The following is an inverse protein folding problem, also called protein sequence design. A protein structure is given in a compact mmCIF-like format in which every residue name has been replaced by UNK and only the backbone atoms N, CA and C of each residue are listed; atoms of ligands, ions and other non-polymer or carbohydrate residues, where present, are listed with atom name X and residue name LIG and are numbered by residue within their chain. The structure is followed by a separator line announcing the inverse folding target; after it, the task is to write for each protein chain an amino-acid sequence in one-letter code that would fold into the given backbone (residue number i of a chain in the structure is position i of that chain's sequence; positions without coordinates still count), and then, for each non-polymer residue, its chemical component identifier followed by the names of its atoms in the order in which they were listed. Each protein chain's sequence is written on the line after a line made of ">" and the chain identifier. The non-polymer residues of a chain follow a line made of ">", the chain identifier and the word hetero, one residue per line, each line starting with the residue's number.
data_IF_615985314492
#
_entry.id   IF_615985314492
#
_cell.length_a   1.000
_cell.length_b   1.000
_cell.length_c   1.000
_cell.angle_alpha   90.00
_cell.angle_beta   90.00
_cell.angle_gamma   90.00
#
_symmetry.space_group_name_H-M   'P 1'
#
loop_
_entity.id
_entity.type
_entity.pdbx_description
1 polymer ?
#
# COMPACT_ATOMS: atom_id res chain seq x y z
N UNK A 1 5.16 4.50 -21.35
CA UNK A 1 4.14 3.29 -21.11
C UNK A 1 2.57 4.05 -21.25
N UNK A 2 1.63 3.78 -21.82
CA UNK A 2 0.38 3.49 -21.30
C UNK A 2 -0.30 3.49 -20.16
N UNK A 3 -1.27 4.47 -19.32
CA UNK A 3 -1.58 4.17 -18.24
C UNK A 3 -2.72 2.71 -18.15
N UNK A 4 -2.48 1.87 -18.09
CA UNK A 4 -2.84 0.38 -18.13
C UNK A 4 -3.79 0.35 -16.70
N UNK A 5 -4.96 1.19 -16.64
CA UNK A 5 -5.65 1.05 -15.47
C UNK A 5 -6.24 -0.26 -15.19
N UNK A 6 -6.29 -1.50 -16.07
CA UNK A 6 -6.63 -2.66 -15.91
C UNK A 6 -6.20 -3.50 -15.14
N UNK A 7 -4.47 -3.05 -15.09
CA UNK A 7 -3.29 -3.60 -14.14
C UNK A 7 -3.49 -3.32 -12.78
N UNK A 8 -4.06 -1.77 -12.68
CA UNK A 8 -4.30 -1.48 -11.67
C UNK A 8 -5.61 -2.05 -10.65
N UNK A 9 -6.73 -2.35 -11.54
CA UNK A 9 -7.53 -3.16 -11.15
C UNK A 9 -7.51 -4.21 -10.49
N UNK A 10 -6.23 -5.30 -11.41
CA UNK A 10 -6.10 -6.92 -11.11
C UNK A 10 -5.04 -6.22 -9.53
N UNK A 11 -4.84 -5.17 -9.18
CA UNK A 11 -4.24 -5.38 -7.88
C UNK A 11 -5.18 -5.16 -6.66
N UNK A 12 -6.28 -4.16 -6.80
CA UNK A 12 -7.68 -4.34 -6.17
C UNK A 12 -8.09 -5.63 -6.08
N UNK A 13 -8.17 -6.51 -7.21
CA UNK A 13 -8.77 -8.34 -6.91
C UNK A 13 -7.98 -8.81 -6.56
N UNK A 14 -6.93 -8.62 -6.52
CA UNK A 14 -5.40 -9.50 -5.70
C UNK A 14 -5.61 -9.32 -3.97
N UNK A 15 -6.44 -8.42 -3.99
CA UNK A 15 -6.27 -7.99 -2.39
C UNK A 15 -7.60 -8.63 -1.46
N UNK A 16 -8.47 -9.50 -2.68
CA UNK A 16 -9.95 -9.66 -2.17
C UNK A 16 -9.88 -11.11 -1.22
N UNK A 17 -9.03 -12.17 -1.96
CA UNK A 17 -8.73 -13.17 -0.81
C UNK A 17 -7.97 -12.58 0.33
N UNK A 18 -7.28 -11.84 0.12
CA UNK A 18 -6.25 -11.53 1.78
C UNK A 18 -7.18 -11.24 2.86
N UNK A 19 -8.07 -10.12 2.64
CA UNK A 19 -8.99 -9.94 3.27
C UNK A 19 -9.82 -10.83 3.98
N UNK A 20 -10.71 -11.70 2.72
CA UNK A 20 -11.87 -12.79 3.35
C UNK A 20 -11.24 -13.48 3.97
N UNK A 21 -9.72 -14.13 3.58
CA UNK A 21 -8.68 -14.41 4.41
C UNK A 21 -8.69 -14.78 6.72
N UNK A 22 -8.21 -13.17 6.29
CA UNK A 22 -8.35 -12.70 7.48
C UNK A 22 -9.99 -12.25 8.47
N UNK A 23 -11.01 -12.71 7.65
CA UNK A 23 -12.06 -12.64 7.99
C UNK A 23 -12.91 -13.52 8.58
N UNK A 24 -11.94 -14.88 8.84
CA UNK A 24 -11.75 -16.72 9.12
C UNK A 24 -12.49 -17.24 7.90
N UNK A 25 -12.80 -16.64 6.49
CA UNK A 25 -13.61 -17.87 5.57
C UNK A 25 -12.61 -18.53 4.95
N UNK A 26 -12.54 -19.81 5.89
CA UNK A 26 -12.24 -20.99 6.05
C UNK A 26 -12.27 -21.56 4.12
N UNK A 27 -13.51 -21.19 3.65
CA UNK A 27 -14.01 -21.27 2.29
C UNK A 27 -12.54 -21.22 1.15
N UNK A 28 -11.82 -20.23 1.24
CA UNK A 28 -10.45 -20.14 0.34
C UNK A 28 -9.27 -20.54 0.99
N UNK A 29 -8.89 -21.78 0.96
CA UNK A 29 -7.48 -22.15 1.28
C UNK A 29 -6.59 -20.97 0.17
N UNK A 30 -5.49 -20.70 0.81
CA UNK A 30 -4.55 -19.91 0.38
C UNK A 30 -4.77 -18.40 -0.04
N UNK A 31 -6.04 -18.06 0.72
CA UNK A 31 -5.97 -16.24 0.46
C UNK A 31 -5.31 -15.31 0.68
N UNK A 32 -4.17 -16.05 1.26
CA UNK A 32 -2.48 -15.21 1.49
C UNK A 32 -1.80 -15.15 0.16
N UNK A 33 -2.04 -16.03 -0.55
CA UNK A 33 -1.71 -15.61 -2.68
C UNK A 33 -1.89 -14.75 -2.80
N UNK A 34 -3.02 -13.91 -2.72
CA UNK A 34 -3.50 -12.85 -3.28
C UNK A 34 -2.17 -11.69 -2.36
N UNK A 35 -1.39 -11.48 -1.48
CA UNK A 35 -0.19 -10.86 -1.51
C UNK A 35 0.87 -10.69 -2.21
N UNK A 36 1.17 -12.18 -2.77
CA UNK A 36 2.04 -12.61 -3.51
C UNK A 36 2.01 -11.85 -5.08
N UNK A 37 0.44 -11.96 -5.08
CA UNK A 37 0.08 -11.62 -6.48
C UNK A 37 0.45 -10.56 -6.60
N UNK A 38 -0.43 -9.57 -5.53
CA UNK A 38 -0.18 -8.09 -5.31
C UNK A 38 1.15 -7.39 -5.48
N UNK A 39 2.36 -8.15 -5.00
CA UNK A 39 3.33 -7.62 -5.25
C UNK A 39 4.20 -8.04 -6.15
N UNK A 40 3.58 -9.12 -6.81
CA UNK A 40 4.82 -9.69 -8.51
C UNK A 40 4.22 -8.53 -9.28
N UNK A 41 2.97 -7.77 -9.26
CA UNK A 41 1.74 -6.95 -10.07
C UNK A 41 3.17 -5.88 -9.92
N UNK A 42 2.95 -5.26 -8.69
CA UNK A 42 3.26 -4.16 -8.28
C UNK A 42 4.73 -3.88 -9.01
N UNK A 43 5.71 -4.90 -8.71
CA UNK A 43 6.92 -5.02 -9.16
C UNK A 43 6.93 -5.13 -10.41
N UNK A 44 6.41 -5.93 -11.67
CA UNK A 44 6.60 -5.86 -12.77
C UNK A 44 6.02 -3.89 -13.08
N UNK A 45 5.00 -3.25 -12.63
CA UNK A 45 4.42 -2.35 -13.03
C UNK A 45 5.73 -1.35 -12.79
N UNK A 46 6.60 -1.33 -11.37
CA UNK A 46 7.30 -0.32 -11.31
C UNK A 46 8.66 -0.65 -12.25
N UNK A 47 9.17 -1.57 -12.65
CA UNK A 47 10.60 -2.13 -13.15
C UNK A 47 10.16 -1.69 -14.64
N UNK A 48 8.66 -2.05 -15.04
CA UNK A 48 8.52 -1.30 -16.74
C UNK A 48 8.50 -0.02 -16.75
N UNK A 49 8.30 0.48 -16.12
CA UNK A 49 8.37 2.56 -16.27
C UNK A 49 9.47 2.97 -15.30
N UNK A 50 10.43 1.98 -14.48
CA UNK A 50 11.89 2.40 -14.44
C UNK A 50 12.91 2.21 -15.70
N UNK A 51 12.73 0.82 -16.31
CA UNK A 51 13.32 0.70 -17.90
C UNK A 51 12.54 1.84 -18.97
N UNK A 52 11.37 1.74 -18.96
CA UNK A 52 10.94 2.67 -19.84
C UNK A 52 11.39 4.22 -19.51
N UNK A 53 12.05 4.53 -18.22
CA UNK A 53 12.59 6.27 -17.99
C UNK A 53 14.41 5.96 -18.53
N UNK A 54 14.89 4.58 -17.99
CA UNK A 54 16.00 4.40 -18.88
C UNK A 54 16.48 4.31 -20.07
N UNK A 55 15.70 3.95 -20.55
CA UNK A 55 15.64 3.93 -22.33
C UNK A 55 15.38 5.27 -23.10
N UNK A 56 14.84 6.27 -22.18
CA UNK A 56 15.08 7.46 -22.42
C UNK A 56 15.72 8.48 -22.20
N UNK A 57 16.62 7.88 -21.41
CA UNK A 57 18.18 8.74 -20.54
C UNK A 57 17.18 9.52 -20.10
N UNK A 58 15.83 9.83 -19.20
CA UNK A 58 15.63 10.61 -18.64
C UNK A 58 15.68 10.04 -17.02
N UNK A 59 16.20 8.71 -16.74
CA UNK A 59 15.99 8.60 -15.37
C UNK A 59 16.38 8.97 -14.15
N UNK A 60 16.16 9.20 -13.15
CA UNK A 60 16.55 9.65 -11.54
C UNK A 60 16.13 8.81 -10.85
N UNK A 61 16.82 8.98 -9.58
CA UNK A 61 16.35 8.23 -8.01
C UNK A 61 15.30 9.20 -8.05
N UNK A 62 15.61 10.56 -7.85
CA UNK A 62 14.80 11.34 -6.71
C UNK A 62 13.54 11.49 -7.65
N UNK A 63 13.29 11.71 -9.03
CA UNK A 63 11.92 11.78 -9.62
C UNK A 63 11.32 10.44 -9.77
N UNK A 64 11.77 9.36 -9.39
CA UNK A 64 11.16 8.30 -9.26
C UNK A 64 10.68 7.99 -7.76
N UNK A 65 11.16 8.39 -6.62
CA UNK A 65 11.09 8.28 -5.37
C UNK A 65 9.26 9.08 -5.41
N UNK A 66 9.73 10.54 -5.79
CA UNK A 66 8.70 11.50 -5.81
C UNK A 66 7.56 11.37 -6.06
N UNK A 67 7.23 10.32 -7.47
CA UNK A 67 6.12 10.11 -7.79
C UNK A 67 5.34 8.91 -7.30
N UNK A 68 6.59 8.36 -6.33
CA UNK A 68 5.98 6.93 -5.72
C UNK A 68 5.47 7.68 -4.10
N UNK A 69 6.44 8.63 -3.48
CA UNK A 69 5.86 9.54 -2.60
C UNK A 69 4.38 10.52 -2.73
N UNK A 70 4.10 10.80 -4.42
CA UNK A 70 2.64 11.86 -4.23
C UNK A 70 1.92 10.71 -4.67
N UNK A 71 2.15 9.90 -4.94
CA UNK A 71 1.14 8.44 -4.65
C UNK A 71 0.50 8.02 -3.49
N UNK A 72 1.75 7.71 -2.88
CA UNK A 72 1.08 6.71 -1.30
C UNK A 72 1.34 7.62 0.02
N UNK A 73 1.83 8.60 -0.31
CA UNK A 73 2.14 9.79 1.43
C UNK A 73 0.35 10.43 1.82
N UNK A 74 -0.60 10.73 0.29
CA UNK A 74 -1.33 11.48 0.66
C UNK A 74 -2.46 10.04 1.32
N UNK A 75 -2.71 9.04 0.67
CA UNK A 75 -3.67 7.96 1.62
C UNK A 75 -2.80 7.38 2.67
N UNK A 76 -1.46 7.56 3.60
CA UNK A 76 -0.77 7.07 4.48
C UNK A 76 -1.36 8.48 5.47
N UNK A 77 -1.24 9.46 4.99
CA UNK A 77 -1.10 10.83 6.09
C UNK A 77 -3.46 10.84 6.47
N UNK A 78 -3.51 10.25 5.61
CA UNK A 78 -4.90 10.55 5.83
C UNK A 78 -5.77 9.78 6.50
N UNK A 79 -5.27 8.05 6.42
CA UNK A 79 -5.61 7.20 7.63
C UNK A 79 -4.94 7.18 8.88
N UNK A 80 -3.59 8.20 8.87
CA UNK A 80 -3.35 8.67 10.26
C UNK A 80 -3.50 9.47 10.74
N UNK A 81 -4.65 10.51 10.02
CA UNK A 81 -5.10 11.48 10.38
C UNK A 81 -6.42 11.12 11.41
N UNK A 82 -7.08 10.08 10.27
CA UNK A 82 -8.29 9.50 10.88
C UNK A 82 -8.17 8.64 12.12
N UNK A 83 -7.27 7.45 12.11
CA UNK A 83 -6.67 6.79 13.07
C UNK A 83 -6.05 7.72 14.66
N UNK A 84 -5.53 8.77 13.97
CA UNK A 84 -5.09 9.17 15.05
C UNK A 84 -6.65 10.41 16.03
N UNK A 85 -7.97 10.72 15.35
CA UNK A 85 -9.22 11.13 15.53
C UNK A 85 -9.64 10.42 16.20
N UNK A 86 -10.07 9.19 15.66
CA UNK A 86 -11.01 7.78 16.05
C UNK A 86 -9.96 7.12 17.44
N UNK A 87 -8.85 6.97 17.76
CA UNK A 87 -8.06 6.85 18.93
C UNK A 87 -8.66 7.63 20.04
N UNK A 88 -8.68 9.05 19.75
CA UNK A 88 -9.32 9.79 20.77
C UNK A 88 -10.71 10.11 21.52
N UNK A 89 -11.51 8.98 20.95
CA UNK A 89 -13.08 8.34 20.94
C UNK A 89 -12.83 7.14 21.56
N UNK A 90 -12.25 6.46 20.92
CA UNK A 90 -12.04 4.89 21.17
C UNK A 90 -11.07 4.24 22.21
N UNK A 91 -9.91 4.58 22.19
CA UNK A 91 -9.04 4.12 23.07
C UNK A 91 -9.17 4.68 24.45
N UNK A 92 -8.61 3.52 25.14
CA UNK A 92 -8.25 4.27 26.56
C UNK A 92 -7.39 4.88 26.78
N UNK A 93 -7.04 5.16 28.15
CA UNK A 93 -5.51 6.15 28.62
C UNK A 93 -4.35 5.18 28.74
N UNK A 94 -4.49 3.72 28.73
CA UNK A 94 -2.89 3.15 28.45
C UNK A 94 -2.98 2.37 27.30
N UNK A 95 -3.94 2.00 26.03
CA UNK A 95 -4.01 1.51 25.15
C UNK A 95 -3.13 3.04 23.93
N UNK A 96 -4.04 4.56 24.70
CA UNK A 96 -2.86 5.48 24.13
C UNK A 96 -1.25 5.63 23.87
N UNK A 97 -0.43 4.96 24.93
CA UNK A 97 0.87 4.49 24.56
C UNK A 97 1.09 3.40 23.38
N UNK A 98 0.89 2.36 23.88
CA UNK A 98 0.74 2.08 22.38
C UNK A 98 0.98 2.20 20.57
N UNK A 99 -0.42 2.88 20.65
CA UNK A 99 -0.85 3.73 19.77
C UNK A 99 0.13 4.72 19.15
N UNK A 100 0.53 5.25 20.14
CA UNK A 100 1.57 6.40 19.73
C UNK A 100 3.02 6.11 19.30
N UNK A 101 3.53 4.92 19.47
CA UNK A 101 4.43 3.96 19.36
C UNK A 101 4.39 3.89 17.97
N UNK A 102 2.83 2.95 17.62
CA UNK A 102 2.73 2.22 16.11
C UNK A 102 2.64 3.56 15.29
N UNK A 103 2.48 4.70 15.22
CA UNK A 103 2.37 6.35 14.74
C UNK A 103 3.49 6.79 14.53
N UNK A 104 4.44 6.61 15.63
CA UNK A 104 5.94 6.92 15.25
C UNK A 104 6.81 5.93 14.21
N UNK A 105 6.46 4.47 14.58
CA UNK A 105 6.81 3.41 13.88
C UNK A 105 6.90 3.76 12.36
N UNK A 106 5.34 4.06 12.14
CA UNK A 106 4.85 4.11 10.81
C UNK A 106 5.13 5.50 10.12
N UNK A 107 5.83 6.80 10.89
CA UNK A 107 6.07 8.13 10.19
C UNK A 107 7.26 8.33 10.31
N UNK A 108 8.61 6.87 10.75
CA UNK A 108 10.12 7.01 10.58
C UNK A 108 10.28 6.25 9.31
#
# INVERSE_FOLDING_TARGET
>A
MQYRRYIEGLRAVAVLPVVLFHFGISAIPGGFSGVDIFFVISGYLTSGSLLDDLERGQFSIVNFYWRRARRILPALVFVMLLTCIAALFILLPPDLRGFSLSIIATST
#
